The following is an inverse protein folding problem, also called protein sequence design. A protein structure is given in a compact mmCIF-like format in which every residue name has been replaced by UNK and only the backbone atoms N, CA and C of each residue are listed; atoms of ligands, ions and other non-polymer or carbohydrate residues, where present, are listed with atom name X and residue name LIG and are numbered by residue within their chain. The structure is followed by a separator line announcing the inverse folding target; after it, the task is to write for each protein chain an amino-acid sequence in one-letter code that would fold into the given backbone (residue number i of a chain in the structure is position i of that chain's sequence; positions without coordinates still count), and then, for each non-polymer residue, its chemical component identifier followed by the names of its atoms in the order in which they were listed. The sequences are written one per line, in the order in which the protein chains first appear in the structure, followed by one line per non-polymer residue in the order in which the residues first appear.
data_IF_872140125993
#
_entry.id   IF_872140125993
#
_cell.length_a   1.000
_cell.length_b   1.000
_cell.length_c   1.000
_cell.angle_alpha   90.00
_cell.angle_beta   90.00
_cell.angle_gamma   90.00
#
_symmetry.space_group_name_H-M   'P 1'
#
loop_
_entity.id
_entity.type
_entity.pdbx_description
1 polymer ?
#
# COMPACT_ATOMS: atom_id res chain seq x y z
N UNK A 1 1.43 -4.45 4.29
CA UNK A 1 0.54 -4.98 3.33
C UNK A 1 1.18 -6.15 2.92
N UNK A 2 0.45 -7.08 2.82
CA UNK A 2 0.35 -8.27 1.60
C UNK A 2 -0.89 -7.64 -0.07
N UNK A 3 -0.36 -7.75 -0.49
CA UNK A 3 -0.70 -7.74 -2.02
C UNK A 3 -0.34 -8.96 -3.01
N UNK A 4 -2.13 -9.73 -3.56
CA UNK A 4 -1.74 -10.59 -4.96
C UNK A 4 -2.79 -10.14 -5.53
N UNK A 5 -2.36 -11.03 -7.09
CA UNK A 5 -3.59 -10.71 -7.70
C UNK A 5 -3.22 -11.65 -8.74
N UNK A 6 -4.52 -12.49 -9.12
CA UNK A 6 -4.57 -13.60 -10.38
C UNK A 6 -5.13 -13.09 -11.53
N UNK A 7 -5.52 -11.91 -11.72
CA UNK A 7 -6.00 -10.98 -13.22
C UNK A 7 -4.69 -11.21 -14.40
N UNK A 8 -5.04 -10.99 -15.51
CA UNK A 8 -3.50 -11.06 -16.59
C UNK A 8 -2.63 -9.29 -16.35
N UNK A 9 -3.48 -8.62 -15.65
CA UNK A 9 -3.33 -7.05 -15.22
C UNK A 9 -2.38 -6.90 -14.16
N UNK A 10 -2.71 -7.84 -13.38
CA UNK A 10 -2.65 -8.09 -11.70
C UNK A 10 -0.95 -7.07 -11.25
N UNK A 11 0.16 -7.28 -12.36
CA UNK A 11 1.36 -6.48 -11.86
C UNK A 11 0.95 -4.89 -11.92
N UNK A 12 0.60 -4.79 -13.26
CA UNK A 12 0.21 -3.07 -13.25
C UNK A 12 -0.91 -2.52 -12.27
N UNK A 13 -2.01 -3.06 -11.73
CA UNK A 13 -3.07 -3.04 -10.92
C UNK A 13 -2.56 -2.76 -9.92
N UNK A 14 -1.11 -3.64 -9.27
CA UNK A 14 -0.37 -3.45 -7.73
C UNK A 14 0.52 -2.49 -7.81
N UNK A 15 1.12 -2.19 -9.26
CA UNK A 15 2.33 -1.19 -9.06
C UNK A 15 1.61 0.17 -9.00
N UNK A 16 0.23 0.44 -9.83
CA UNK A 16 -0.75 1.79 -10.05
C UNK A 16 -1.10 2.17 -8.36
N UNK A 17 -1.44 0.62 -7.45
CA UNK A 17 -2.12 1.07 -6.31
C UNK A 17 -0.99 1.14 -5.46
N UNK A 18 0.67 1.16 -5.41
CA UNK A 18 1.71 1.10 -4.79
C UNK A 18 2.00 2.86 -5.24
N UNK A 19 1.72 2.94 -6.10
CA UNK A 19 2.21 4.33 -7.07
C UNK A 19 1.35 5.75 -5.98
N UNK A 20 -0.54 5.23 -6.13
CA UNK A 20 -1.07 5.88 -5.13
C UNK A 20 -0.61 6.05 -3.73
N UNK A 21 -0.38 5.11 -3.15
CA UNK A 21 -0.17 5.25 -1.93
C UNK A 21 1.23 5.80 -1.58
N UNK A 22 2.43 5.44 -2.25
CA UNK A 22 3.47 6.29 -2.26
C UNK A 22 3.19 7.66 -2.81
N UNK A 23 2.68 8.22 -3.36
CA UNK A 23 2.38 9.80 -3.33
C UNK A 23 1.88 10.60 -2.45
N UNK A 24 1.38 9.66 -1.32
CA UNK A 24 1.45 10.33 0.57
C UNK A 24 2.39 10.64 0.56
N UNK A 25 2.55 11.95 1.64
CA UNK A 25 3.46 12.49 1.71
C UNK A 25 4.12 12.00 2.86
N UNK A 26 5.41 11.70 2.76
CA UNK A 26 6.24 11.14 3.79
C UNK A 26 6.31 9.58 3.68
N UNK A 27 5.86 9.23 3.05
CA UNK A 27 5.61 7.19 2.92
C UNK A 27 6.54 6.82 2.10
N UNK A 28 7.08 5.95 2.50
CA UNK A 28 8.22 5.31 2.13
C UNK A 28 7.58 3.51 1.56
N UNK A 29 7.51 2.65 0.39
CA UNK A 29 6.92 1.50 0.51
C UNK A 29 7.88 0.86 -0.23
N UNK A 30 8.20 -0.21 0.06
CA UNK A 30 9.76 -1.27 0.45
C UNK A 30 9.06 -2.91 -0.23
N UNK A 31 9.56 -3.34 -0.78
CA UNK A 31 9.00 -4.25 -1.31
C UNK A 31 10.10 -5.49 -0.51
N UNK A 32 9.33 -6.66 0.26
CA UNK A 32 10.19 -7.44 0.89
C UNK A 32 9.91 -8.73 0.18
N UNK A 33 9.43 -9.04 -0.39
CA UNK A 33 8.99 -10.26 -1.45
C UNK A 33 7.59 -11.10 -0.58
N UNK A 34 7.44 -12.07 -1.89
CA UNK A 34 6.25 -12.97 -1.82
C UNK A 34 4.59 -12.31 -1.50
N UNK A 35 4.71 -11.04 -2.98
CA UNK A 35 3.63 -10.45 -1.82
C UNK A 35 3.45 -9.67 -0.85
N UNK A 36 4.38 -9.02 -0.19
CA UNK A 36 4.70 -8.52 1.27
C UNK A 36 5.16 -6.97 1.06
N UNK A 37 4.67 -6.28 1.38
CA UNK A 37 5.18 -4.70 1.23
C UNK A 37 5.14 -4.06 2.89
N UNK A 38 6.54 -3.61 2.48
CA UNK A 38 6.52 -2.40 4.43
C UNK A 38 5.96 -1.21 3.80
N UNK A 39 5.24 -0.44 4.49
CA UNK A 39 4.71 0.77 4.09
C UNK A 39 5.66 2.05 5.74
N UNK A 40 6.01 2.96 5.42
CA UNK A 40 6.96 3.17 6.45
C UNK A 40 6.48 4.84 5.87
N UNK A 41 5.82 5.75 7.30
CA UNK A 41 5.94 6.62 7.45
C UNK A 41 6.78 7.56 8.22
N UNK A 42 7.50 8.87 7.59
CA UNK A 42 8.09 9.46 8.61
C UNK A 42 7.25 10.72 8.52
N UNK A 43 7.44 10.93 9.89
CA UNK A 43 6.70 11.98 10.90
C UNK A 43 7.32 12.86 11.45
N UNK A 44 7.24 13.91 12.14
CA UNK A 44 7.55 15.10 12.78
C UNK A 44 7.12 14.05 13.97
N UNK A 45 5.92 13.84 14.24
CA UNK A 45 4.97 13.42 15.33
C UNK A 45 4.30 12.22 15.43
N UNK A 46 4.10 11.25 15.60
CA UNK A 46 3.16 10.42 15.75
C UNK A 46 1.36 10.68 15.33
N UNK A 47 0.82 11.89 15.53
CA UNK A 47 -0.44 12.22 15.11
C UNK A 47 -0.64 12.87 14.08
N UNK A 48 0.56 13.09 13.34
CA UNK A 48 0.85 13.41 11.88
C UNK A 48 0.91 12.00 10.93
N UNK A 49 1.68 11.42 11.29
CA UNK A 49 2.44 10.29 10.98
C UNK A 49 1.36 9.15 10.76
N UNK A 50 0.46 8.71 11.59
CA UNK A 50 -0.74 7.75 11.44
C UNK A 50 -1.98 7.97 10.95
N UNK A 51 -2.61 9.39 10.60
CA UNK A 51 -3.40 9.60 9.12
C UNK A 51 -2.95 9.44 7.99
N UNK A 52 -1.55 9.76 7.64
CA UNK A 52 -0.64 9.38 6.40
C UNK A 52 -0.50 8.22 6.09
N UNK A 53 -0.47 6.88 7.57
CA UNK A 53 -0.20 5.78 7.34
C UNK A 53 -1.19 5.27 6.74
N UNK A 54 -2.57 5.76 7.58
CA UNK A 54 -3.79 4.95 7.39
C UNK A 54 -4.08 5.56 6.11
N UNK A 55 -4.31 6.30 5.17
CA UNK A 55 -4.59 7.03 4.25
C UNK A 55 -3.81 6.03 2.80
N UNK A 56 -2.82 5.99 2.87
CA UNK A 56 -1.82 5.59 2.41
C UNK A 56 -2.42 4.05 1.82
N UNK A 57 -2.33 3.45 3.48
CA UNK A 57 -2.33 2.07 3.44
C UNK A 57 -3.94 1.77 2.46
N UNK A 58 -4.98 2.52 2.92
CA UNK A 58 -6.37 2.40 2.65
C UNK A 58 -6.45 2.67 0.80
N UNK A 59 -5.44 3.79 0.34
CA UNK A 59 -5.11 3.96 -1.25
C UNK A 59 -5.06 2.61 -1.82
N UNK A 60 -3.73 2.14 -1.62
CA UNK A 60 -3.34 0.75 -2.17
C UNK A 60 -4.28 -0.11 -1.67
N UNK A 61 -4.84 -0.86 -0.78
CA UNK A 61 -5.93 -1.73 -0.52
C UNK A 61 -7.13 -1.22 -1.55
N UNK A 62 -7.86 -0.09 -1.58
CA UNK A 62 -9.02 0.28 -2.25
C UNK A 62 -8.59 -0.02 -3.45
N UNK A 63 -7.58 0.30 -3.98
CA UNK A 63 -6.97 0.13 -5.45
C UNK A 63 -7.27 -1.45 -5.83
N UNK A 64 -6.50 -2.17 -5.00
CA UNK A 64 -6.49 -3.61 -5.38
C UNK A 64 -7.44 -4.24 -5.53
N UNK A 65 -8.21 -4.06 -4.34
CA UNK A 65 -9.35 -4.32 -4.10
C UNK A 65 -10.32 -3.84 -5.74
N UNK A 66 -10.51 -2.94 -6.18
CA UNK A 66 -11.45 -2.77 -6.61
C UNK A 66 -11.46 -3.01 -8.13
N UNK A 67 -9.80 -3.49 -8.63
CA UNK A 67 -9.63 -4.19 -9.33
C UNK A 67 -9.74 -6.12 -9.72
N UNK A 68 -10.59 -6.16 -8.40
CA UNK A 68 -10.31 -7.90 -8.22
C UNK A 68 -9.15 -8.80 -7.81
N UNK A 69 -8.38 -7.49 -7.38
CA UNK A 69 -6.57 -8.15 -6.01
C UNK A 69 -7.24 -8.55 -4.86
N UNK A 70 -6.27 -8.97 -4.57
CA UNK A 70 -6.10 -9.54 -3.31
C UNK A 70 -5.23 -8.32 -2.26
N UNK A 71 -5.83 -7.62 -1.29
CA UNK A 71 -4.80 -7.18 -0.19
C UNK A 71 -5.68 -7.08 0.71
N UNK A 72 -4.53 -7.55 2.00
CA UNK A 72 -4.47 -7.06 3.64
C UNK A 72 -3.40 -6.42 4.37
N UNK A 73 -3.91 -5.57 5.20
CA UNK A 73 -3.11 -4.65 5.72
C UNK A 73 -3.25 -5.40 7.13
N UNK A 74 -1.57 -6.00 7.25
CA UNK A 74 -1.84 -6.28 8.62
C UNK A 74 -0.73 -5.19 9.28
N UNK A 75 -1.40 -4.82 10.68
CA UNK A 75 -0.54 -4.08 11.32
C UNK A 75 0.18 -4.83 12.94
N UNK A 76 1.66 -4.41 12.45
CA UNK A 76 2.16 -5.28 14.21
C UNK A 76 2.78 -4.78 14.89
#
# INVERSE_FOLDING_TARGET
LILSSYEGNGIETIREALLKGAAVDSVTITYLGGGKYKLVVKGSDYKEAEPKLKEASELVVNHVLAHKGLAEFKRK
#
